data_IF_760309393049
#
_entry.id   IF_760309393049
#
_cell.length_a   1.000
_cell.length_b   1.000
_cell.length_c   1.000
_cell.angle_alpha   90.00
_cell.angle_beta   90.00
_cell.angle_gamma   90.00
#
_symmetry.space_group_name_H-M   'P 1'
#
loop_
_entity.id
_entity.type
_entity.pdbx_description
1 polymer ?
#
# COMPACT_ATOMS: atom_id res chain seq x y z
N UNK A 1 6.42 -1.33 -2.18
CA UNK A 1 7.77 -0.66 -2.89
C UNK A 1 7.25 1.13 -2.28
N UNK A 2 6.21 1.40 -2.53
CA UNK A 2 5.78 3.00 -1.87
C UNK A 2 6.47 3.43 -0.72
N UNK A 3 6.00 2.74 -0.03
CA UNK A 3 6.03 3.03 1.86
C UNK A 3 7.10 2.50 1.76
N UNK A 4 7.82 1.18 1.14
CA UNK A 4 9.29 1.00 1.70
C UNK A 4 10.46 1.94 1.49
N UNK A 5 9.93 3.28 0.38
CA UNK A 5 10.95 4.23 -0.20
C UNK A 5 11.73 3.84 -1.52
N UNK A 6 11.67 3.11 -2.24
CA UNK A 6 11.78 2.40 -3.47
C UNK A 6 12.33 3.84 -4.12
N UNK A 7 13.57 4.10 -4.88
CA UNK A 7 14.05 5.17 -5.74
C UNK A 7 14.14 6.65 -4.69
N UNK A 8 13.88 6.60 -3.50
CA UNK A 8 14.22 7.59 -2.63
C UNK A 8 15.66 7.70 -2.39
N UNK A 9 16.38 8.77 -2.87
CA UNK A 9 17.25 9.16 -1.37
C UNK A 9 17.49 9.75 -0.26
N UNK A 10 18.35 8.77 0.13
CA UNK A 10 18.29 8.97 1.87
C UNK A 10 17.00 8.37 2.83
N UNK A 11 16.59 7.09 2.33
CA UNK A 11 15.64 6.93 2.18
C UNK A 11 15.03 6.52 3.83
N UNK A 12 15.34 6.32 4.51
CA UNK A 12 16.06 6.49 6.55
C UNK A 12 15.40 8.01 6.58
N UNK A 13 15.63 8.85 5.81
CA UNK A 13 15.39 10.44 6.16
C UNK A 13 13.84 10.50 5.34
N UNK A 14 13.75 10.15 3.98
CA UNK A 14 13.13 10.74 2.90
C UNK A 14 11.67 10.11 2.69
N UNK A 15 11.54 8.96 2.96
CA UNK A 15 10.43 8.23 2.43
C UNK A 15 9.64 8.51 3.61
N UNK A 16 7.99 8.49 3.06
CA UNK A 16 6.86 9.10 3.73
C UNK A 16 6.47 8.74 4.89
N UNK A 17 6.87 7.67 5.62
CA UNK A 17 6.72 7.27 6.84
C UNK A 17 7.86 8.29 7.89
N UNK A 18 8.99 8.47 7.17
CA UNK A 18 9.84 9.45 7.66
C UNK A 18 9.59 10.87 8.04
N UNK A 19 8.96 11.29 6.46
CA UNK A 19 8.88 12.74 6.91
C UNK A 19 7.13 12.78 7.82
N UNK A 20 6.28 11.78 7.61
CA UNK A 20 5.39 11.76 8.37
C UNK A 20 5.85 11.87 10.08
N UNK A 21 6.86 11.06 10.45
CA UNK A 21 7.28 11.29 11.82
C UNK A 21 7.87 12.44 12.07
N UNK A 22 8.71 13.36 11.14
CA UNK A 22 9.10 14.66 11.56
C UNK A 22 8.18 15.54 11.76
N UNK A 23 6.87 15.34 10.95
CA UNK A 23 5.35 16.53 10.66
C UNK A 23 5.13 16.40 12.11
N UNK A 24 4.72 14.96 12.52
CA UNK A 24 3.89 14.78 13.99
C UNK A 24 4.67 14.85 15.44
N UNK A 25 6.30 15.06 15.16
CA UNK A 25 7.29 14.90 16.04
C UNK A 25 6.98 13.71 17.49
N UNK A 26 7.50 14.19 18.19
CA UNK A 26 7.60 13.26 19.21
C UNK A 26 6.40 12.50 20.05
N UNK A 27 5.45 13.05 19.92
CA UNK A 27 4.25 12.26 20.39
C UNK A 27 3.62 11.25 19.55
N UNK A 28 4.27 10.90 18.61
CA UNK A 28 4.01 10.05 17.90
C UNK A 28 5.52 9.15 17.38
N UNK A 29 5.28 7.67 17.55
CA UNK A 29 6.11 6.82 16.86
C UNK A 29 5.75 5.81 15.33
N UNK A 30 6.42 6.66 14.26
CA UNK A 30 6.24 6.06 12.88
C UNK A 30 7.09 5.28 12.96
N UNK A 31 6.59 3.77 12.35
CA UNK A 31 7.49 2.65 11.98
C UNK A 31 7.33 2.39 10.58
N UNK A 32 8.36 2.02 9.48
CA UNK A 32 7.70 1.78 8.49
C UNK A 32 8.18 -0.15 7.76
N UNK A 33 7.34 -0.11 8.05
CA UNK A 33 6.77 -2.03 7.46
C UNK A 33 6.80 -2.10 6.05
N UNK A 34 6.79 -1.51 5.14
CA UNK A 34 6.44 -1.52 3.88
C UNK A 34 7.70 -2.46 3.48
N UNK A 35 7.11 -3.56 2.41
CA UNK A 35 8.45 -4.70 1.54
C UNK A 35 8.32 -3.90 0.53
N UNK A 36 9.09 -3.86 -0.72
CA UNK A 36 9.16 -3.90 -1.23
C UNK A 36 8.72 -5.25 -2.33
N UNK A 37 7.56 -4.84 -3.96
CA UNK A 37 7.03 -5.52 -4.77
C UNK A 37 6.10 -6.61 -3.89
N UNK A 38 5.64 -6.35 -2.46
CA UNK A 38 4.92 -7.11 -1.75
C UNK A 38 3.21 -6.57 -2.29
N UNK A 39 2.50 -8.04 -2.43
CA UNK A 39 1.14 -8.41 -2.96
C UNK A 39 0.20 -8.39 -1.72
N UNK A 40 -0.77 -7.63 -2.16
CA UNK A 40 -2.11 -8.18 -0.92
C UNK A 40 -2.29 -9.44 -0.94
N UNK A 41 -2.35 -9.91 -2.20
CA UNK A 41 -2.85 -11.42 -2.34
C UNK A 41 -2.37 -12.46 -1.66
N UNK A 42 -2.75 -13.25 -0.88
CA UNK A 42 -2.20 -14.68 -0.01
C UNK A 42 -1.47 -15.29 -1.58
N UNK A 43 -1.82 -15.32 -2.56
CA UNK A 43 -1.58 -16.67 -3.60
C UNK A 43 -0.61 -15.65 -5.11
N UNK A 44 -0.60 -14.40 -4.45
CA UNK A 44 0.71 -13.35 -5.47
C UNK A 44 1.63 -13.87 -5.30
N UNK A 45 2.78 -13.62 -6.37
CA UNK A 45 4.33 -13.77 -6.33
C UNK A 45 5.17 -13.45 -5.37
N UNK A 46 4.68 -12.50 -4.22
CA UNK A 46 5.55 -12.07 -3.06
C UNK A 46 4.32 -11.49 -2.10
N UNK A 47 3.38 -12.24 -1.29
CA UNK A 47 2.56 -12.26 -0.37
C UNK A 47 3.40 -11.28 0.51
N UNK A 48 2.68 -10.29 0.72
CA UNK A 48 3.06 -9.38 2.40
C UNK A 48 3.06 -10.29 3.39
N UNK A 49 2.21 -11.19 3.63
CA UNK A 49 2.36 -11.75 4.94
C UNK A 49 3.00 -12.83 5.32
N UNK A 50 3.82 -13.19 4.19
CA UNK A 50 4.82 -13.88 4.02
C UNK A 50 6.34 -13.32 4.55
N UNK A 51 6.22 -12.09 4.52
CA UNK A 51 7.14 -11.02 4.44
C UNK A 51 7.63 -10.78 6.48
N UNK A 52 8.65 -11.21 6.55
CA UNK A 52 9.08 -10.40 7.99
C UNK A 52 8.57 -9.04 8.56
N UNK A 53 8.50 -8.14 7.64
CA UNK A 53 8.08 -6.65 7.74
C UNK A 53 6.51 -7.04 8.20
N UNK A 54 5.55 -8.00 8.09
CA UNK A 54 4.57 -8.27 8.40
C UNK A 54 4.11 -8.54 9.87
N UNK A 55 5.21 -9.63 9.99
CA UNK A 55 5.23 -10.37 11.58
C UNK A 55 5.86 -9.05 12.48
N UNK A 56 6.57 -8.13 12.21
CA UNK A 56 7.31 -7.28 12.91
C UNK A 56 6.10 -6.62 13.01
N UNK A 57 5.41 -5.99 12.04
CA UNK A 57 4.08 -4.86 12.05
C UNK A 57 3.11 -5.17 13.12
N UNK A 58 2.74 -6.73 13.30
CA UNK A 58 1.81 -7.52 14.01
C UNK A 58 2.32 -6.98 15.39
N UNK A 59 3.95 -7.26 15.80
CA UNK A 59 4.46 -7.89 16.81
C UNK A 59 4.89 -5.91 17.27
N UNK A 60 5.21 -5.11 16.61
CA UNK A 60 4.86 -3.40 17.19
C UNK A 60 3.55 -2.97 17.43
N UNK A 61 2.37 -3.75 17.53
CA UNK A 61 1.26 -3.37 18.00
C UNK A 61 0.61 -1.76 18.07
N UNK A 62 0.45 -1.75 17.07
CA UNK A 62 0.41 -0.08 16.42
C UNK A 62 -1.25 0.76 17.06
N UNK A 63 -0.95 1.82 17.72
CA UNK A 63 -2.20 2.26 17.80
C UNK A 63 -2.88 2.47 16.55
N UNK A 64 -1.86 3.28 15.58
CA UNK A 64 -2.55 3.39 14.16
C UNK A 64 -2.13 2.51 13.33
N UNK A 65 -2.66 1.74 12.04
CA UNK A 65 -2.28 1.11 10.94
C UNK A 65 -2.27 2.09 9.37
N UNK A 66 -2.40 2.29 8.65
CA UNK A 66 -2.17 2.49 7.56
C UNK A 66 -1.81 1.38 6.82
N UNK A 67 -2.56 0.97 5.75
CA UNK A 67 -2.71 0.18 4.59
C UNK A 67 -2.48 0.39 3.61
N UNK A 68 -1.17 0.91 3.02
CA UNK A 68 -1.51 0.48 1.30
C UNK A 68 -0.56 -0.46 0.74
N UNK A 69 -1.68 -0.98 0.48
CA UNK A 69 -1.03 -2.06 -0.46
C UNK A 69 -2.14 -2.47 -1.91
N UNK A 70 -1.21 -3.43 -2.64
CA UNK A 70 -2.41 -3.21 -4.45
C UNK A 70 -1.82 -3.24 -5.30
N UNK A 71 -0.86 -2.20 -5.35
CA UNK A 71 -0.17 -1.95 -6.59
C UNK A 71 0.82 -2.90 -7.37
N UNK A 72 1.20 -3.66 -6.86
CA UNK A 72 2.11 -5.20 -6.98
C UNK A 72 0.92 -6.25 -7.48
N UNK A 73 -0.36 -5.92 -7.14
CA UNK A 73 -1.45 -7.20 -7.18
C UNK A 73 -1.66 -6.95 -8.48
N UNK A 74 -1.18 -5.75 -9.03
CA UNK A 74 -1.53 -5.14 -10.83
C UNK A 74 -0.73 -5.92 -11.84
N UNK A 75 0.18 -7.15 -10.98
CA UNK A 75 1.11 -7.59 -12.14
C UNK A 75 0.40 -9.01 -12.61
N UNK A 76 0.73 -9.40 -14.04
CA UNK A 76 0.35 -10.15 -14.69
C UNK A 76 -0.19 -11.29 -13.56
N UNK A 77 1.53 -11.75 -12.84
CA UNK A 77 0.93 -13.13 -12.43
C UNK A 77 0.35 -13.06 -11.22
N UNK A 78 -0.40 -11.93 -11.04
CA UNK A 78 -1.20 -12.30 -9.58
C UNK A 78 -2.71 -12.07 -10.78
N UNK A 79 -2.78 -10.71 -11.02
CA UNK A 79 -4.10 -10.38 -11.72
C UNK A 79 -4.20 -10.90 -13.48
N UNK A 80 -5.34 -11.42 -13.66
CA UNK A 80 -6.66 -11.23 -13.16
C UNK A 80 -6.84 -13.10 -12.38
N UNK A 81 -5.51 -13.72 -11.79
CA UNK A 81 -5.75 -15.27 -11.81
C UNK A 81 -6.48 -15.10 -10.28
N UNK A 82 -6.32 -14.47 -9.28
CA UNK A 82 -6.45 -14.67 -7.81
C UNK A 82 -7.15 -13.16 -7.68
N UNK A 83 -7.82 -12.59 -8.46
CA UNK A 83 -8.66 -11.41 -8.34
C UNK A 83 -10.20 -11.43 -7.13
N UNK A 84 -10.94 -12.64 -7.43
CA UNK A 84 -11.99 -12.98 -6.83
C UNK A 84 -11.59 -13.22 -5.15
N UNK A 85 -10.02 -13.35 -4.58
CA UNK A 85 -9.59 -13.37 -3.51
C UNK A 85 -9.16 -12.21 -2.53
N UNK A 86 -9.39 -11.34 -3.68
CA UNK A 86 -8.60 -9.71 -3.27
C UNK A 86 -9.60 -9.31 -1.54
N UNK A 87 -10.52 -9.33 -1.73
CA UNK A 87 -11.63 -8.68 -0.69
C UNK A 87 -11.41 -9.29 0.38
N UNK A 88 -11.28 -11.08 0.41
CA UNK A 88 -11.16 -11.41 1.65
C UNK A 88 -9.95 -11.76 2.13
N UNK A 89 -8.88 -11.76 1.29
CA UNK A 89 -7.45 -11.53 1.83
C UNK A 89 -7.05 -9.84 2.17
N UNK A 90 -7.77 -8.80 2.11
CA UNK A 90 -7.53 -7.57 2.47
C UNK A 90 -8.62 -7.74 4.21
N UNK A 91 -9.14 -8.41 4.18
CA UNK A 91 -10.67 -8.46 5.23
C UNK A 91 -9.44 -9.29 6.61
N UNK A 92 -8.95 -10.38 5.78
CA UNK A 92 -8.17 -11.13 6.42
C UNK A 92 -6.72 -10.69 7.46
N UNK A 93 -5.99 -9.77 6.36
CA UNK A 93 -5.17 -8.48 7.09
C UNK A 93 -5.60 -7.92 8.09
N UNK A 94 -6.60 -7.24 7.51
CA UNK A 94 -7.47 -6.27 8.93
C UNK A 94 -7.31 -6.74 10.01
N UNK A 95 -8.27 -8.17 10.26
CA UNK A 95 -7.88 -8.79 11.05
C UNK A 95 -7.37 -9.36 11.93
N UNK A 96 -6.27 -9.50 10.96
CA UNK A 96 -4.60 -9.74 12.09
C UNK A 96 -4.28 -8.45 12.58
N UNK A 97 -4.14 -7.54 12.33
CA UNK A 97 -4.00 -5.95 13.22
C UNK A 97 -4.73 -5.86 13.98
N UNK A 98 -6.50 -6.00 14.17
CA UNK A 98 -7.35 -6.01 14.96
C UNK A 98 -6.99 -6.96 16.16
N UNK A 99 -6.21 -8.14 15.80
CA UNK A 99 -6.17 -9.30 16.96
C UNK A 99 -4.88 -9.07 17.32
N UNK A 100 -3.97 -8.18 16.75
CA UNK A 100 -2.83 -7.93 17.62
C UNK A 100 -3.01 -6.56 18.44
N UNK A 101 -3.59 -5.65 18.50
CA UNK A 101 -3.97 -5.25 19.08
C UNK A 101 -5.63 -4.07 18.99
N UNK A 102 -6.54 -4.80 19.91
CA UNK A 102 -7.77 -4.48 19.59
C UNK A 102 -8.58 -3.31 19.33
N UNK A 103 -7.63 -2.35 20.07
CA UNK A 103 -7.83 -0.92 19.96
C UNK A 103 -7.02 -0.13 18.65
N UNK A 104 -6.43 -0.59 17.66
CA UNK A 104 -5.49 0.02 16.74
C UNK A 104 -6.70 0.77 15.77
N UNK A 105 -6.50 1.43 15.38
CA UNK A 105 -7.38 1.96 14.41
C UNK A 105 -6.67 1.82 13.03
N UNK A 106 -7.58 1.35 11.90
CA UNK A 106 -6.70 0.76 10.75
C UNK A 106 -7.78 1.64 9.56
N UNK A 107 -6.55 2.52 8.90
CA UNK A 107 -6.66 3.36 7.28
C UNK A 107 -6.06 2.74 6.58
N UNK A 108 -7.43 2.65 5.29
CA UNK A 108 -6.60 1.76 4.11
C UNK A 108 -6.19 3.24 3.19
N UNK A 109 -5.40 2.62 2.29
CA UNK A 109 -5.13 3.85 1.02
C UNK A 109 -6.05 3.00 -0.66
N UNK A 110 -6.39 4.23 -0.67
CA UNK A 110 -6.06 4.38 -2.31
C UNK A 110 -4.86 3.84 -2.88
N UNK A 111 -4.45 3.44 -4.04
CA UNK A 111 -3.45 3.49 -4.28
C UNK A 111 -2.78 4.56 -5.45
N UNK A 112 -1.39 4.88 -5.07
CA UNK A 112 -0.82 5.33 -5.99
C UNK A 112 -0.99 5.74 -7.14
N UNK A 113 -0.82 6.66 -8.10
CA UNK A 113 -1.35 6.19 -9.65
C UNK A 113 0.35 5.56 -9.89
N UNK A 114 -0.22 4.48 -11.49
CA UNK A 114 0.75 4.59 -12.24
C UNK A 114 0.52 5.03 -13.43
N UNK A 115 1.38 5.50 -13.93
CA UNK A 115 0.80 6.13 -15.65
C UNK A 115 1.62 5.41 -16.38
N UNK A 116 1.03 5.78 -17.58
CA UNK A 116 0.40 5.21 -18.93
C UNK A 116 2.37 4.62 -19.53
N UNK A 117 3.84 5.57 -18.93
CA UNK A 117 4.58 5.24 -19.80
C UNK A 117 5.50 3.90 -18.67
N UNK A 118 4.97 3.56 -17.60
CA UNK A 118 5.11 2.52 -17.25
C UNK A 118 5.03 1.20 -17.83
N UNK A 119 6.15 0.19 -18.13
CA UNK A 119 5.43 -1.23 -18.81
C UNK A 119 4.50 -1.99 -18.20
N UNK A 120 4.52 -1.96 -17.21
CA UNK A 120 3.12 -2.85 -16.50
C UNK A 120 1.91 -2.39 -17.14
N UNK A 121 1.94 -0.93 -17.80
CA UNK A 121 -0.09 -0.73 -18.37
C UNK A 121 0.66 -0.95 -19.80
N UNK A 122 1.29 -2.06 -20.29
CA UNK A 122 1.44 -2.74 -21.66
C UNK A 122 0.16 -3.56 -21.19
N UNK A 123 -0.83 -4.00 -22.05
CA UNK A 123 -1.68 -4.46 -22.75
C UNK A 123 -3.00 -4.96 -20.51
N UNK A 124 -4.12 -4.16 -20.67
CA UNK A 124 -4.99 -4.65 -19.64
C UNK A 124 -4.46 -4.52 -18.37
N UNK A 125 -3.27 -3.81 -18.01
CA UNK A 125 -3.55 -3.77 -16.46
C UNK A 125 -3.78 -2.35 -16.22
N UNK A 126 -3.78 -1.37 -17.09
CA UNK A 126 -4.36 -0.61 -16.40
C UNK A 126 -6.13 -0.59 -15.87
N UNK A 127 -7.02 -1.61 -16.68
CA UNK A 127 -8.23 -2.21 -16.03
C UNK A 127 -7.94 -2.69 -15.03
N UNK A 128 -7.14 -3.72 -14.56
CA UNK A 128 -6.78 -4.34 -13.41
C UNK A 128 -6.47 -3.09 -12.23
N UNK A 129 -5.49 -2.42 -12.41
CA UNK A 129 -5.46 -1.24 -11.77
C UNK A 129 -6.97 -0.67 -10.90
N UNK A 130 -7.66 -0.24 -12.13
CA UNK A 130 -8.78 0.85 -11.86
C UNK A 130 -9.93 -0.49 -11.08
N UNK A 131 -9.75 -2.33 -11.42
CA UNK A 131 -10.28 -3.10 -10.60
C UNK A 131 -10.02 -3.08 -9.32
N UNK A 132 -8.98 -2.94 -9.04
CA UNK A 132 -8.44 -2.89 -7.64
C UNK A 132 -8.52 -2.05 -6.46
N UNK A 133 -8.32 -1.03 -7.24
CA UNK A 133 -9.13 0.59 -7.06
C UNK A 133 -10.34 0.40 -6.20
N UNK A 134 -11.14 -0.30 -7.19
CA UNK A 134 -12.71 -0.55 -7.06
C UNK A 134 -12.57 -1.62 -5.99
N UNK A 135 -12.04 -2.45 -5.87
CA UNK A 135 -11.79 -3.26 -4.53
C UNK A 135 -11.27 -2.51 -3.55
N UNK A 136 -10.25 -2.03 -3.31
CA UNK A 136 -9.90 -1.54 -2.28
C UNK A 136 -11.58 -0.62 -1.81
N UNK A 137 -12.07 0.09 -2.25
CA UNK A 137 -13.05 0.88 -2.07
C UNK A 137 -14.22 0.26 -1.46
N UNK A 138 -14.43 -1.13 -1.85
CA UNK A 138 -15.74 -1.92 -1.51
C UNK A 138 -14.77 -2.64 -0.02
N UNK A 139 -13.52 -3.02 -0.21
CA UNK A 139 -13.55 -3.52 1.43
C UNK A 139 -13.49 -2.43 2.44
N UNK A 140 -13.22 -1.07 2.27
CA UNK A 140 -13.48 0.00 3.03
C UNK A 140 -14.42 0.52 3.40
N UNK A 141 -15.68 -0.05 2.35
CA UNK A 141 -17.03 0.44 3.00
C UNK A 141 -17.84 -0.74 3.64
N UNK A 142 -17.05 -2.23 3.10
CA UNK A 142 -17.77 -3.05 3.85
C UNK A 142 -17.03 -3.33 5.38
N UNK A 143 -15.63 -3.08 5.34
CA UNK A 143 -15.36 -2.85 7.36
C UNK A 143 -15.46 -1.21 7.86
N UNK A 144 -15.95 -0.85 7.19
CA UNK A 144 -16.32 0.76 8.14
C UNK A 144 -15.21 1.46 7.99
N UNK A 145 -14.39 0.90 7.64
CA UNK A 145 -12.66 1.40 7.13
C UNK A 145 -12.52 3.36 6.89
N UNK A 146 -11.71 4.14 7.55
CA UNK A 146 -11.94 5.32 6.62
C UNK A 146 -10.71 4.95 5.37
N UNK A 147 -10.70 5.41 4.43
CA UNK A 147 -9.86 5.76 3.40
C UNK A 147 -9.32 6.92 2.98
N UNK A 148 -7.69 6.55 2.91
CA UNK A 148 -7.24 7.77 2.32
C UNK A 148 -6.62 7.61 0.60
N UNK A 149 -7.42 8.67 0.09
CA UNK A 149 -6.81 9.35 -1.35
C UNK A 149 -5.77 9.62 -1.42
N UNK A 150 -4.73 8.44 -1.97
CA UNK A 150 -3.39 8.78 -2.59
C UNK A 150 -3.32 8.77 -4.10
N UNK A 151 -4.50 8.64 -4.77
CA UNK A 151 -4.61 8.36 -5.85
C UNK A 151 -4.33 10.21 -6.29
N UNK A 152 -5.42 10.91 -6.47
CA UNK A 152 -6.10 12.44 -6.93
C UNK A 152 -4.77 12.89 -6.58
N UNK A 153 -4.16 13.24 -5.47
CA UNK A 153 -3.36 14.31 -5.07
C UNK A 153 -1.81 14.75 -6.02
N UNK A 154 -1.74 12.86 -6.46
CA UNK A 154 -0.42 12.73 -7.12
C UNK A 154 -0.93 12.55 -8.82
N UNK A 155 -2.09 12.41 -8.99
CA UNK A 155 -2.29 12.01 -10.47
C UNK A 155 -1.82 13.16 -11.27
N UNK A 156 -2.57 14.22 -10.58
CA UNK A 156 -1.90 15.55 -11.63
C UNK A 156 -0.44 15.99 -11.67
N UNK A 157 0.05 15.08 -10.94
CA UNK A 157 1.98 15.80 -10.94
C UNK A 157 2.72 14.67 -11.13
N UNK A 158 2.76 14.35 -12.38
CA UNK A 158 3.25 13.42 -13.25
C UNK A 158 4.96 13.27 -13.15
N UNK A 159 5.31 14.56 -12.48
CA UNK A 159 6.95 15.13 -12.36
C UNK A 159 7.13 14.10 -11.40
N UNK A 160 6.33 14.34 -10.19
CA UNK A 160 6.75 13.47 -8.89
C UNK A 160 7.27 11.48 -9.18
N UNK A 161 6.76 11.35 -9.57
CA UNK A 161 7.03 9.69 -10.23
C UNK A 161 7.83 9.23 -11.80
N UNK A 162 9.37 9.45 -11.26
CA UNK A 162 10.28 9.60 -12.42
C UNK A 162 10.27 8.28 -13.35
N UNK A 163 9.94 7.33 -12.61
CA UNK A 163 9.80 6.14 -13.01
C UNK A 163 7.88 5.49 -13.64
N UNK A 164 7.24 6.35 -13.27
CA UNK A 164 5.68 6.86 -13.69
C UNK A 164 4.97 5.47 -12.19
N UNK A 165 5.63 5.20 -11.20
CA UNK A 165 5.28 4.52 -10.05
C UNK A 165 5.78 4.84 -8.78
N UNK A 166 6.74 5.50 -8.80
CA UNK A 166 7.07 5.40 -7.54
C UNK A 166 7.40 6.81 -7.46
N UNK A 167 6.36 7.82 -6.69
CA UNK A 167 6.86 8.44 -5.78
C UNK A 167 8.17 9.44 -5.46
N UNK A 168 8.84 10.18 -5.73
CA UNK A 168 10.20 10.73 -5.36
C UNK A 168 9.75 11.28 -3.57
N UNK A 169 10.96 12.20 -3.49
CA UNK A 169 10.75 12.12 -1.76
C UNK A 169 9.64 13.94 -1.55
N UNK A 170 9.54 14.41 -2.66
CA UNK A 170 8.43 15.82 -2.63
C UNK A 170 7.28 14.96 -2.83
N UNK A 171 6.85 13.75 -3.79
CA UNK A 171 5.79 13.07 -3.99
C UNK A 171 5.11 12.30 -2.61
#
# INVERSE_FOLDING_TARGET
SVTWGLTITDREKNCYPSQLQQMLGNQYEVKNFGHSGATLLSHGHRPYIDQKEYQEALDFKADLVVIHLGLNDTDPRNWPEYSEEFNADYIRLIDSFRQANPKAKIWLCQMTPIFDRHPRFESSTRDWYNQIQRHIRQVAKATGLPLIDLNTPLYSRPDLLADAIHPNAEG
#
